data_IF_307285146587
#
_entry.id   IF_307285146587
#
_cell.length_a   1.000
_cell.length_b   1.000
_cell.length_c   1.000
_cell.angle_alpha   90.00
_cell.angle_beta   90.00
_cell.angle_gamma   90.00
#
_symmetry.space_group_name_H-M   'P 1'
#
loop_
_entity.id
_entity.type
_entity.pdbx_description
1 polymer ?
#
# COMPACT_ATOMS: atom_id res chain seq x y z
N UNK A 1 -13.00 -11.81 -26.56
CA UNK A 1 -12.23 -11.43 -25.74
C UNK A 1 -12.06 -12.00 -24.01
N UNK A 2 -11.33 -12.61 -23.43
CA UNK A 2 -11.63 -13.04 -22.44
C UNK A 2 -11.28 -11.69 -21.60
N UNK A 3 -12.33 -11.92 -20.56
CA UNK A 3 -12.31 -10.30 -19.71
C UNK A 3 -12.08 -10.96 -18.32
N UNK A 4 -10.65 -10.75 -18.54
CA UNK A 4 -9.39 -10.87 -17.15
C UNK A 4 -10.10 -10.86 -16.18
N UNK A 5 -10.19 -11.93 -15.05
CA UNK A 5 -11.18 -11.79 -13.41
C UNK A 5 -9.90 -9.96 -12.65
N UNK A 6 -10.30 -10.00 -11.79
CA UNK A 6 -9.95 -8.80 -10.53
C UNK A 6 -8.70 -9.56 -9.83
N UNK A 7 -9.04 -10.69 -10.03
CA UNK A 7 -8.23 -11.88 -9.11
C UNK A 7 -7.19 -11.86 -9.79
N UNK A 8 -7.35 -12.32 -11.13
CA UNK A 8 -5.87 -12.79 -12.33
C UNK A 8 -5.16 -11.53 -12.75
N UNK A 9 -5.82 -10.48 -12.51
CA UNK A 9 -5.06 -9.51 -12.67
C UNK A 9 -4.05 -8.79 -11.82
N UNK A 10 -4.90 -8.60 -9.98
CA UNK A 10 -3.85 -8.74 -9.27
C UNK A 10 -2.91 -9.57 -8.80
N UNK A 11 -2.85 -10.77 -9.77
CA UNK A 11 -2.12 -11.40 -9.33
C UNK A 11 -0.73 -11.30 -10.63
N UNK A 12 -1.06 -10.75 -11.40
CA UNK A 12 -0.52 -10.07 -12.57
C UNK A 12 0.37 -9.15 -11.93
N UNK A 13 -0.38 -8.30 -11.30
CA UNK A 13 0.35 -7.19 -10.63
C UNK A 13 1.65 -7.21 -9.71
N UNK A 14 0.89 -8.57 -8.69
CA UNK A 14 1.69 -9.04 -7.39
C UNK A 14 2.88 -9.21 -8.57
N UNK A 15 2.89 -10.67 -9.53
CA UNK A 15 4.06 -10.82 -10.01
C UNK A 15 5.47 -9.81 -10.76
N UNK A 16 4.48 -8.69 -11.31
CA UNK A 16 5.41 -8.12 -12.43
C UNK A 16 6.21 -7.14 -10.53
N UNK A 17 5.54 -6.89 -9.43
CA UNK A 17 6.07 -6.52 -8.74
C UNK A 17 7.30 -7.27 -8.10
N UNK A 18 7.35 -8.30 -7.96
CA UNK A 18 7.89 -9.28 -7.43
C UNK A 18 9.67 -9.31 -8.31
N UNK A 19 9.20 -9.25 -9.41
CA UNK A 19 10.30 -9.12 -10.42
C UNK A 19 10.70 -7.62 -10.19
N UNK A 20 10.40 -7.29 -9.59
CA UNK A 20 11.01 -5.76 -9.37
C UNK A 20 10.59 -4.41 -10.99
N UNK A 21 9.72 -5.32 -11.78
CA UNK A 21 9.10 -4.67 -12.82
C UNK A 21 7.59 -3.39 -12.72
N UNK A 22 8.47 -2.58 -11.58
CA UNK A 22 7.61 -1.42 -10.94
C UNK A 22 7.39 -0.80 -12.24
N UNK A 23 7.77 0.10 -13.30
CA UNK A 23 7.75 0.85 -14.17
C UNK A 23 6.26 0.34 -14.65
N UNK A 24 6.18 -0.59 -15.10
CA UNK A 24 4.76 -1.09 -15.68
C UNK A 24 4.06 -1.11 -14.80
N UNK A 25 3.94 -1.52 -13.36
CA UNK A 25 2.79 -1.22 -12.88
C UNK A 25 2.29 0.15 -12.49
N UNK A 26 3.47 1.14 -12.74
CA UNK A 26 3.08 2.78 -12.61
C UNK A 26 2.42 2.67 -13.71
N UNK A 27 2.58 2.45 -14.94
CA UNK A 27 2.06 3.21 -16.35
C UNK A 27 0.31 2.02 -16.49
N UNK A 28 0.61 0.99 -15.10
CA UNK A 28 -1.34 0.47 -15.26
C UNK A 28 -1.75 1.54 -14.29
N UNK A 29 -1.51 1.83 -13.45
CA UNK A 29 -1.93 2.66 -12.39
C UNK A 29 -2.06 4.03 -13.15
N UNK A 30 -1.57 4.67 -13.74
CA UNK A 30 -2.23 5.43 -14.50
C UNK A 30 -2.81 5.54 -15.66
N UNK A 31 -3.24 4.55 -16.18
CA UNK A 31 -4.18 4.50 -16.81
C UNK A 31 -5.61 4.10 -16.16
N UNK A 32 -5.55 3.16 -15.36
CA UNK A 32 -6.47 2.74 -14.17
C UNK A 32 -6.69 2.72 -12.77
N UNK A 33 -7.51 3.79 -12.27
CA UNK A 33 -7.60 4.66 -11.23
C UNK A 33 -7.96 3.57 -10.20
N UNK A 34 -8.92 3.09 -10.62
CA UNK A 34 -9.40 1.47 -9.75
C UNK A 34 -8.31 0.68 -9.07
N UNK A 35 -7.18 0.50 -9.59
CA UNK A 35 -6.05 -0.51 -9.11
C UNK A 35 -5.49 0.47 -7.46
N UNK A 36 -5.95 1.62 -7.75
CA UNK A 36 -5.68 1.82 -5.72
C UNK A 36 -6.30 0.79 -4.66
N UNK A 37 -7.83 0.89 -5.44
CA UNK A 37 -8.37 0.12 -4.46
C UNK A 37 -8.10 -1.13 -3.97
N UNK A 38 -7.18 -1.50 -4.41
CA UNK A 38 -6.62 -3.13 -4.52
C UNK A 38 -5.45 -2.98 -3.70
N UNK A 39 -4.57 -2.05 -3.51
CA UNK A 39 -3.53 -2.12 -2.80
C UNK A 39 -3.40 -2.70 -1.54
N UNK A 40 -4.28 -2.48 -0.84
CA UNK A 40 -4.33 -3.29 0.81
C UNK A 40 -4.43 -4.95 0.53
N UNK A 41 -5.33 -5.40 -0.30
CA UNK A 41 -4.92 -6.46 -1.40
C UNK A 41 -4.24 -7.27 -1.65
N UNK A 42 -3.32 -6.31 -2.75
CA UNK A 42 -2.01 -6.85 -2.94
C UNK A 42 -0.85 -6.56 -1.84
N UNK A 43 -0.97 -5.69 -1.03
CA UNK A 43 -0.05 -5.67 -0.16
C UNK A 43 0.01 -7.17 1.18
N UNK A 44 -1.14 -7.47 1.13
CA UNK A 44 -1.61 -8.79 1.80
C UNK A 44 -0.77 -10.08 1.36
N UNK A 45 0.08 -9.83 0.31
CA UNK A 45 1.09 -11.13 -0.11
C UNK A 45 2.34 -11.79 0.42
N UNK A 46 2.01 -12.81 0.49
CA UNK A 46 3.65 -13.41 1.38
C UNK A 46 4.60 -13.28 0.83
N UNK A 47 4.61 -13.11 -0.13
CA UNK A 47 6.40 -12.34 -0.83
C UNK A 47 6.37 -11.13 -0.58
N UNK A 48 7.76 -10.85 0.27
CA UNK A 48 8.19 -9.58 0.81
C UNK A 48 8.74 -8.70 -0.44
N UNK A 49 8.86 -9.69 -1.76
CA UNK A 49 9.20 -8.67 -2.76
C UNK A 49 7.99 -7.95 -3.27
N UNK A 50 7.33 -8.53 -3.40
CA UNK A 50 5.85 -7.39 -3.50
C UNK A 50 5.64 -6.59 -2.83
N UNK A 51 5.69 -6.76 -1.47
CA UNK A 51 5.56 -5.69 -0.41
C UNK A 51 6.72 -4.79 -0.73
N UNK A 52 7.68 -4.96 -0.75
CA UNK A 52 8.53 -3.92 -0.97
C UNK A 52 8.56 -2.99 -2.90
N UNK A 53 7.97 -3.76 -3.49
CA UNK A 53 7.20 -3.55 -4.90
C UNK A 53 5.97 -2.38 -4.53
N UNK A 54 5.25 -2.87 -3.64
CA UNK A 54 4.59 -1.96 -3.67
C UNK A 54 4.63 -0.37 -2.83
N UNK A 55 6.04 -0.23 -1.81
CA UNK A 55 6.05 1.16 -1.31
C UNK A 55 6.89 1.50 -2.67
N UNK A 56 7.72 1.21 -3.61
CA UNK A 56 8.54 1.66 -4.47
C UNK A 56 7.44 1.78 -5.59
N UNK A 57 6.84 1.27 -5.67
CA UNK A 57 5.70 1.93 -6.06
C UNK A 57 4.73 3.07 -6.12
N UNK A 58 4.20 2.79 -4.83
CA UNK A 58 3.86 4.61 -4.22
C UNK A 58 5.06 5.34 -4.15
N UNK A 59 6.17 5.48 -3.98
CA UNK A 59 7.01 6.59 -4.47
C UNK A 59 7.37 7.21 -5.67
N UNK A 60 6.78 6.22 -6.58
CA UNK A 60 7.17 6.60 -7.81
C UNK A 60 5.36 7.33 -8.21
N UNK A 61 4.57 6.87 -8.01
CA UNK A 61 3.12 7.47 -8.09
C UNK A 61 2.96 8.77 -7.38
N UNK A 62 3.96 9.09 -5.98
CA UNK A 62 3.96 10.13 -5.73
C UNK A 62 4.57 11.30 -6.05
N UNK A 63 5.23 10.84 -7.17
CA UNK A 63 5.97 12.11 -8.39
C UNK A 63 5.07 12.09 -9.87
N UNK A 64 4.25 10.93 -9.61
CA UNK A 64 3.79 11.33 -10.94
C UNK A 64 1.97 11.81 -10.74
N UNK A 65 1.48 11.40 -9.91
CA UNK A 65 -0.36 11.40 -9.61
C UNK A 65 -0.46 11.38 -8.17
N UNK A 66 -0.37 12.37 -7.66
CA UNK A 66 -0.14 12.30 -5.77
C UNK A 66 -1.67 12.44 -5.34
N UNK A 67 -2.00 13.17 -6.29
CA UNK A 67 -3.84 13.40 -6.10
C UNK A 67 -4.46 12.26 -6.10
N UNK A 68 -4.19 11.21 -6.72
CA UNK A 68 -4.62 9.71 -6.49
C UNK A 68 -4.18 8.65 -5.56
N UNK A 69 -3.37 9.15 -4.85
CA UNK A 69 -2.68 8.14 -3.93
C UNK A 69 -3.67 7.76 -2.64
N UNK A 70 -4.47 8.81 -2.32
CA UNK A 70 -6.11 8.46 -1.60
C UNK A 70 -6.84 7.61 -1.81
N UNK A 71 -6.64 7.30 -3.29
CA UNK A 71 -7.47 5.78 -3.48
C UNK A 71 -7.59 4.73 -2.94
N UNK A 72 -5.95 4.62 -2.69
CA UNK A 72 -5.88 3.19 -1.73
C UNK A 72 -6.18 3.45 -0.19
N UNK A 73 -6.55 4.32 0.59
CA UNK A 73 -6.92 4.77 1.74
C UNK A 73 -7.77 3.54 2.23
N UNK A 74 -9.13 3.06 1.59
CA UNK A 74 -10.13 2.39 1.55
C UNK A 74 -9.66 1.16 1.76
N UNK A 75 -8.64 0.71 1.15
CA UNK A 75 -8.05 -0.85 0.88
C UNK A 75 -6.82 -0.93 1.96
N UNK A 76 -6.50 -0.13 2.41
CA UNK A 76 -5.55 0.22 3.52
C UNK A 76 -5.69 -0.02 4.56
N UNK A 77 -6.85 0.66 5.05
CA UNK A 77 -7.77 0.80 6.48
C UNK A 77 -8.28 -0.81 6.46
N UNK A 78 -8.56 -1.78 5.47
CA UNK A 78 -9.29 -3.11 5.69
C UNK A 78 -7.76 -3.95 6.02
N UNK A 79 -6.66 -3.59 5.44
CA UNK A 79 -5.42 -4.49 5.62
C UNK A 79 -4.70 -3.87 7.49
N UNK A 80 -5.04 -2.75 8.01
CA UNK A 80 -4.63 -2.37 9.52
C UNK A 80 -5.64 -3.04 10.08
N UNK A 81 -6.86 -3.69 9.79
CA UNK A 81 -7.59 -4.83 10.69
C UNK A 81 -6.86 -6.25 10.62
N UNK A 82 -5.98 -6.35 9.75
CA UNK A 82 -5.11 -8.20 9.52
C UNK A 82 -4.68 -8.20 11.06
N UNK A 83 -4.78 -9.36 11.06
CA UNK A 83 -4.32 -10.80 12.66
C UNK A 83 -2.74 -10.50 12.22
N UNK A 84 -2.39 -10.46 10.92
CA UNK A 84 -0.82 -10.30 11.20
C UNK A 84 0.03 -8.68 11.61
N UNK A 85 0.43 -8.60 12.31
CA UNK A 85 1.22 -7.71 12.73
C UNK A 85 2.64 -6.70 11.86
N UNK A 86 2.39 -7.81 11.16
CA UNK A 86 3.77 -7.28 9.86
C UNK A 86 2.57 -6.49 8.51
N UNK A 87 1.42 -7.13 8.59
CA UNK A 87 0.65 -6.53 7.83
C UNK A 87 0.33 -5.33 7.58
N UNK A 88 -0.05 -5.38 8.88
CA UNK A 88 -0.24 -3.82 9.93
C UNK A 88 0.34 -2.60 9.76
N UNK A 89 1.92 -2.96 9.64
CA UNK A 89 3.05 -1.91 9.58
C UNK A 89 3.32 -1.88 8.28
N UNK A 90 2.87 -2.85 7.37
CA UNK A 90 3.37 -2.68 5.57
C UNK A 90 1.88 -1.30 5.11
N UNK A 91 1.16 -1.68 5.91
CA UNK A 91 -0.08 -1.23 5.64
C UNK A 91 -0.14 0.24 5.95
N UNK A 92 0.36 0.67 7.19
CA UNK A 92 0.95 1.67 8.05
C UNK A 92 2.28 2.60 6.96
N UNK A 93 3.22 1.78 7.02
CA UNK A 93 4.34 2.39 5.77
C UNK A 93 3.34 3.35 4.33
N UNK A 94 2.66 2.47 3.41
CA UNK A 94 2.11 3.10 2.68
C UNK A 94 1.17 4.28 2.82
N UNK A 95 0.39 4.20 3.79
CA UNK A 95 -0.23 5.46 4.51
C UNK A 95 0.75 6.47 4.43
N UNK A 96 1.59 6.41 5.18
CA UNK A 96 2.85 7.32 5.37
C UNK A 96 3.33 7.97 4.06
N UNK A 97 3.17 6.60 3.02
CA UNK A 97 3.82 7.55 1.49
C UNK A 97 2.46 8.53 0.64
N UNK A 98 1.34 8.11 1.26
CA UNK A 98 0.39 9.00 0.89
C UNK A 98 0.16 10.18 1.54
N UNK A 99 0.58 10.23 2.97
CA UNK A 99 0.63 11.45 3.79
C UNK A 99 -0.22 12.52 3.91
N UNK A 100 -1.83 12.03 3.35
CA UNK A 100 -2.65 13.08 3.82
C UNK A 100 -3.13 13.52 5.22
N UNK A 101 -3.90 14.27 5.24
CA UNK A 101 -4.65 14.74 6.82
C UNK A 101 -5.56 12.76 7.72
N UNK A 102 -6.17 12.54 5.98
CA UNK A 102 -6.50 10.77 6.40
C UNK A 102 -5.94 9.90 6.62
N UNK A 103 -5.00 9.61 5.89
CA UNK A 103 -4.35 8.75 6.06
C UNK A 103 -3.39 8.90 7.48
N UNK A 104 -2.94 10.33 7.67
CA UNK A 104 -2.39 10.34 8.68
C UNK A 104 -3.08 10.01 10.15
N UNK A 105 -4.44 10.47 9.95
CA UNK A 105 -5.80 10.29 11.23
C UNK A 105 -5.49 8.67 11.46
N UNK A 106 -5.40 8.06 10.52
CA UNK A 106 -5.51 6.23 10.49
C UNK A 106 -4.09 6.25 10.96
N UNK A 107 -3.00 6.57 10.60
CA UNK A 107 -1.64 5.91 11.62
C UNK A 107 -1.85 6.30 13.15
N UNK A 108 -1.90 7.59 12.90
CA UNK A 108 -2.09 7.61 14.59
C UNK A 108 -3.07 6.80 15.77
N UNK A 109 -3.94 6.38 14.49
CA UNK A 109 -5.55 5.69 15.58
C UNK A 109 -4.46 4.21 16.13
N UNK A 110 -3.20 3.51 15.34
CA UNK A 110 -2.45 2.51 15.66
C UNK A 110 -1.35 2.97 16.71
N UNK A 111 -1.69 3.79 17.40
CA UNK A 111 -0.28 4.07 18.45
C UNK A 111 -0.15 3.31 19.32
N UNK A 112 -1.14 2.68 19.97
CA UNK A 112 -2.05 1.47 20.80
C UNK A 112 -1.76 0.19 20.75
N UNK A 113 -1.54 0.00 19.10
CA UNK A 113 -1.51 -1.32 18.68
C UNK A 113 -0.54 -2.53 19.70
N UNK A 114 -1.44 -3.90 19.78
CA UNK A 114 -0.86 -4.47 20.89
C UNK A 114 0.54 -4.87 20.04
N UNK A 115 0.91 -4.91 19.22
CA UNK A 115 2.10 -5.66 18.70
C UNK A 115 3.30 -4.20 18.97
N UNK A 116 4.58 -4.31 19.55
CA UNK A 116 5.41 -3.40 19.80
C UNK A 116 5.78 -2.91 18.43
N UNK A 117 5.90 -4.04 17.63
CA UNK A 117 6.57 -3.49 16.36
C UNK A 117 5.98 -2.42 15.50
N UNK A 118 4.40 -2.81 15.34
CA UNK A 118 3.68 -2.12 15.00
C UNK A 118 3.79 -0.74 15.52
N UNK A 119 3.65 -0.26 17.01
CA UNK A 119 3.92 0.87 17.57
C UNK A 119 5.16 1.93 17.16
N UNK A 120 6.31 0.91 17.05
CA UNK A 120 7.21 1.40 16.54
C UNK A 120 7.07 2.02 15.27
N UNK A 121 6.79 1.22 14.20
CA UNK A 121 6.27 2.12 12.69
C UNK A 121 5.67 3.03 12.57
N UNK A 122 4.47 2.99 13.95
CA UNK A 122 3.72 4.21 13.73
C UNK A 122 4.46 5.55 13.95
N UNK A 123 5.34 5.38 15.02
CA UNK A 123 6.40 6.32 15.46
C UNK A 123 7.22 6.80 14.51
N UNK A 124 7.73 5.97 13.76
CA UNK A 124 9.14 6.28 12.46
C UNK A 124 8.07 6.86 11.85
N UNK A 125 7.09 6.27 11.27
CA UNK A 125 6.36 7.60 9.81
C UNK A 125 5.81 8.45 10.21
N UNK A 126 5.18 8.43 11.90
CA UNK A 126 4.87 10.54 11.93
C UNK A 126 5.99 10.99 12.44
N UNK A 127 6.80 10.20 12.87
CA UNK A 127 8.50 11.30 12.57
C UNK A 127 8.68 11.57 11.19
N UNK A 128 8.31 10.82 10.30
CA UNK A 128 8.91 11.61 8.82
C UNK A 128 8.25 12.50 8.69
N UNK A 129 6.69 12.67 8.87
CA UNK A 129 6.00 13.74 8.16
C UNK A 129 5.68 14.80 9.23
N UNK A 130 6.39 14.65 10.17
CA UNK A 130 7.07 16.49 11.18
C UNK A 130 8.26 17.32 10.00
#
# INVERSE_FOLDING_TARGET
MTDVSDTELKKVIADFLEMGHVENIVAMFRREPAYYSWTGEILDDERFAVRVGVSVLFEELKNIQPEKLSLAIPSLIKLLASDSPTMRGEAIGVLGLIGTAEAVAHIQAMQEDPSPQVREMVEMVLEELS
#
